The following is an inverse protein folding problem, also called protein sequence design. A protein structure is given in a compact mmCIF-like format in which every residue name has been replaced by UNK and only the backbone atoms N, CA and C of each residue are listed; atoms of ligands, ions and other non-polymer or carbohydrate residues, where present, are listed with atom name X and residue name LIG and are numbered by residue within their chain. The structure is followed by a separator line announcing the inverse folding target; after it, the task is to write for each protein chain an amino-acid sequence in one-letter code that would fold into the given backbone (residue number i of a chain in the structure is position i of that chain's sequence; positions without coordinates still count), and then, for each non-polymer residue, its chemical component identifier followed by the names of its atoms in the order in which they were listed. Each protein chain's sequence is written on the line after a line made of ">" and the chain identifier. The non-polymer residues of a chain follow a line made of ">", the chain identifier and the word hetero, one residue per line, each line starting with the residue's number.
data_IF_093590505457
#
_entry.id   IF_093590505457
#
_cell.length_a   1.000
_cell.length_b   1.000
_cell.length_c   1.000
_cell.angle_alpha   90.00
_cell.angle_beta   90.00
_cell.angle_gamma   90.00
#
_symmetry.space_group_name_H-M   'P 1'
#
loop_
_entity.id
_entity.type
_entity.pdbx_description
1 polymer ?
#
# COMPACT_ATOMS: atom_id res chain seq x y z
N UNK A 1 7.23 -14.59 -11.00
CA UNK A 1 7.22 -14.03 -9.87
C UNK A 1 7.58 -12.66 -9.48
N UNK A 2 7.05 -12.16 -8.43
CA UNK A 2 7.35 -10.70 -7.74
C UNK A 2 8.10 -11.22 -7.43
N UNK A 3 9.24 -9.90 -6.56
CA UNK A 3 10.96 -10.32 -5.60
C UNK A 3 10.24 -9.43 -4.17
N UNK A 4 10.66 -10.06 -3.10
CA UNK A 4 10.66 -9.37 -2.07
C UNK A 4 11.53 -7.36 -2.61
N UNK A 5 10.52 -6.95 -1.86
CA UNK A 5 10.75 -4.97 -1.76
C UNK A 5 11.31 -4.51 -0.37
N UNK A 6 11.39 -5.70 0.62
CA UNK A 6 11.42 -5.33 1.98
C UNK A 6 12.57 -4.65 2.28
N UNK A 7 13.95 -4.52 1.69
CA UNK A 7 14.71 -3.29 1.52
C UNK A 7 14.75 -2.37 0.72
N UNK A 8 13.96 -2.51 -0.09
CA UNK A 8 13.86 -1.38 -0.99
C UNK A 8 13.21 0.14 -0.73
N UNK A 9 13.89 1.11 -0.69
CA UNK A 9 13.59 2.76 -0.04
C UNK A 9 12.47 2.62 -0.54
N UNK A 10 11.82 2.73 -2.01
CA UNK A 10 11.14 2.95 -2.68
C UNK A 10 10.12 1.96 -3.54
N UNK A 11 9.80 0.86 -2.36
CA UNK A 11 9.39 -0.68 -2.94
C UNK A 11 7.78 -0.57 -4.27
N UNK A 12 7.99 -1.49 -5.10
CA UNK A 12 7.15 -1.73 -6.22
C UNK A 12 6.12 -2.82 -5.79
N UNK A 13 4.42 -2.02 -5.80
CA UNK A 13 3.47 -2.55 -5.23
C UNK A 13 2.52 -2.12 -5.58
N UNK A 14 1.23 -2.21 -4.60
CA UNK A 14 0.19 -1.11 -4.92
C UNK A 14 0.48 -0.15 -4.18
N UNK A 15 -0.44 1.03 -4.83
CA UNK A 15 -0.41 1.88 -4.21
C UNK A 15 -1.36 2.02 -3.30
N UNK A 16 -1.27 3.29 -2.18
CA UNK A 16 -2.20 3.74 -1.50
C UNK A 16 -2.16 4.81 -1.10
N UNK A 17 -2.99 5.57 -0.23
CA UNK A 17 -3.21 6.88 0.57
C UNK A 17 -2.95 6.80 1.69
N UNK A 18 -2.58 7.86 2.51
CA UNK A 18 -3.08 8.26 4.11
C UNK A 18 -4.11 8.78 4.60
N UNK A 19 -4.55 9.74 3.16
CA UNK A 19 -5.44 10.31 3.33
C UNK A 19 -6.29 10.94 1.98
N UNK A 20 -7.55 9.88 1.90
CA UNK A 20 -8.46 9.61 0.82
C UNK A 20 -9.01 11.63 0.64
N UNK A 21 -9.10 12.57 0.95
CA UNK A 21 -9.21 13.50 0.69
C UNK A 21 -8.43 14.28 0.38
N UNK A 22 -6.59 14.49 0.56
CA UNK A 22 -5.91 14.87 0.31
C UNK A 22 -5.28 14.22 -0.75
N UNK A 23 -6.26 13.04 -1.41
CA UNK A 23 -5.38 13.05 -2.75
C UNK A 23 -6.15 13.14 -3.83
N UNK A 24 -5.78 12.97 -5.11
CA UNK A 24 -6.14 13.68 -6.37
C UNK A 24 -7.56 12.20 -6.63
N UNK A 25 -8.37 11.38 -5.95
CA UNK A 25 -8.90 10.27 -5.98
C UNK A 25 -10.09 10.43 -6.11
N UNK A 26 -10.95 9.92 -6.58
CA UNK A 26 -12.95 9.87 -6.44
C UNK A 26 -13.21 8.96 -6.92
N UNK A 27 -14.22 8.55 -5.70
CA UNK A 27 -14.94 7.45 -6.13
C UNK A 27 -15.48 6.87 -4.97
N UNK A 28 -15.59 5.71 -4.43
CA UNK A 28 -15.38 4.57 -3.19
C UNK A 28 -14.26 3.99 -3.12
N UNK A 29 -14.11 4.57 -1.94
CA UNK A 29 -12.82 4.51 -0.98
C UNK A 29 -13.03 3.21 -0.24
N UNK A 30 -11.97 2.15 -0.01
CA UNK A 30 -11.60 1.88 1.11
C UNK A 30 -10.25 1.97 2.13
N UNK A 31 -10.48 1.25 3.55
CA UNK A 31 -9.71 1.73 4.46
C UNK A 31 -9.10 0.64 5.14
N UNK A 32 -7.71 0.23 5.40
CA UNK A 32 -6.98 -0.16 6.40
C UNK A 32 -6.99 0.16 8.01
N UNK A 33 -8.36 -0.24 8.52
CA UNK A 33 -8.12 -0.25 9.98
C UNK A 33 -6.99 -0.16 10.79
N UNK A 34 -6.67 1.08 11.67
CA UNK A 34 -4.85 1.26 12.41
C UNK A 34 -4.98 0.00 12.98
N UNK A 35 -3.70 -0.51 13.30
CA UNK A 35 -3.22 -1.74 13.90
C UNK A 35 -3.78 -2.97 13.18
N UNK A 36 -4.35 -2.98 12.26
CA UNK A 36 -4.69 -4.56 11.87
C UNK A 36 -3.38 -5.05 10.75
N UNK A 37 -3.57 -6.02 11.22
CA UNK A 37 -2.54 -6.68 10.91
C UNK A 37 -2.71 -7.79 9.20
N UNK A 38 -1.75 -7.12 8.79
CA UNK A 38 -1.55 -7.73 7.31
C UNK A 38 -1.22 -9.14 7.01
N UNK A 39 -1.65 -9.40 5.98
CA UNK A 39 -1.13 -10.63 5.79
C UNK A 39 -0.02 -11.08 5.82
N UNK A 40 0.77 -12.55 6.59
CA UNK A 40 2.12 -12.15 6.21
C UNK A 40 2.47 -12.83 4.79
N UNK A 41 3.95 -11.85 4.68
CA UNK A 41 4.07 -11.82 3.21
C UNK A 41 3.87 -10.63 2.43
N UNK A 42 2.79 -9.70 2.96
CA UNK A 42 2.93 -7.99 2.97
C UNK A 42 3.53 -7.09 3.95
N UNK A 43 4.06 -6.01 3.42
CA UNK A 43 4.56 -5.01 4.43
C UNK A 43 4.08 -3.76 3.50
N UNK A 44 3.91 -2.49 4.48
CA UNK A 44 3.05 -1.32 3.72
C UNK A 44 4.27 -0.08 4.42
N UNK A 45 4.77 0.65 3.44
CA UNK A 45 6.15 1.56 3.51
C UNK A 45 5.11 2.76 2.83
N UNK A 46 5.09 4.40 4.09
CA UNK A 46 4.56 5.33 3.48
C UNK A 46 6.36 6.05 2.62
N UNK A 47 6.58 5.99 1.55
CA UNK A 47 7.30 6.66 0.67
C UNK A 47 7.06 7.71 -0.11
N UNK A 48 5.72 8.55 0.43
CA UNK A 48 5.94 9.72 -0.36
C UNK A 48 6.58 10.79 0.39
N UNK A 49 6.81 12.05 -0.76
CA UNK A 49 7.81 13.22 -0.31
C UNK A 49 7.82 13.90 0.90
N UNK A 50 6.96 14.00 1.41
CA UNK A 50 6.75 13.90 3.13
C UNK A 50 7.39 13.05 3.97
N UNK A 51 7.96 12.07 3.57
CA UNK A 51 9.04 11.24 4.34
C UNK A 51 10.30 10.98 3.74
N UNK A 52 10.01 10.62 2.46
CA UNK A 52 11.37 10.32 1.61
C UNK A 52 11.96 11.86 1.35
N UNK A 53 12.70 12.35 1.06
CA UNK A 53 13.58 13.35 0.30
C UNK A 53 13.95 12.94 -0.96
N UNK A 54 13.29 13.68 -2.10
CA UNK A 54 13.21 13.70 -3.56
C UNK A 54 12.66 12.29 -3.84
N UNK A 55 11.40 11.85 -2.88
CA UNK A 55 10.55 10.88 -3.55
C UNK A 55 9.80 11.24 -4.67
N UNK A 56 9.55 10.42 -5.83
CA UNK A 56 8.77 10.92 -6.68
C UNK A 56 7.11 11.09 -6.49
N UNK A 57 6.81 10.40 -5.48
CA UNK A 57 5.72 9.87 -5.09
C UNK A 57 4.63 11.00 -3.98
N UNK A 58 3.67 11.59 -4.02
CA UNK A 58 3.37 12.35 -3.40
C UNK A 58 3.19 12.66 -2.05
N UNK A 59 2.77 13.52 -1.31
CA UNK A 59 2.72 13.80 0.05
C UNK A 59 1.75 12.63 0.43
N UNK A 60 1.70 11.95 1.85
CA UNK A 60 1.20 10.72 1.98
C UNK A 60 0.55 9.46 1.00
N UNK A 61 1.86 8.93 0.37
CA UNK A 61 1.10 8.09 -0.33
C UNK A 61 2.16 7.31 0.49
N UNK A 62 1.44 5.85 0.11
CA UNK A 62 2.19 4.69 1.23
C UNK A 62 2.36 3.46 -0.09
N UNK A 63 2.76 2.17 -0.50
CA UNK A 63 3.04 1.35 -1.15
C UNK A 63 2.80 0.06 -0.59
N UNK A 64 1.95 -0.81 -0.51
CA UNK A 64 1.80 -2.11 -0.66
C UNK A 64 2.17 -3.21 -1.13
N UNK A 65 3.64 -4.09 -0.31
CA UNK A 65 4.32 -4.44 -1.22
C UNK A 65 4.68 -5.82 -0.35
N UNK A 66 5.20 -6.95 -1.75
CA UNK A 66 5.52 -8.27 -1.40
C UNK A 66 7.16 -8.04 -0.36
N UNK A 67 7.06 -8.67 1.11
CA UNK A 67 8.08 -8.92 1.66
C UNK A 67 8.85 -10.25 1.96
N UNK A 68 8.33 -10.94 0.91
CA UNK A 68 9.54 -12.09 0.36
C UNK A 68 8.92 -12.41 -1.54
N UNK A 69 9.78 -13.26 -1.79
CA UNK A 69 9.51 -13.88 -3.01
C UNK A 69 8.31 -14.54 -2.90
N UNK A 70 7.33 -14.44 -4.20
CA UNK A 70 5.86 -15.19 -3.98
C UNK A 70 5.49 -14.86 -5.65
N UNK A 71 4.19 -15.52 -6.05
CA UNK A 71 4.00 -15.47 -7.41
C UNK A 71 2.65 -14.20 -7.53
N UNK A 72 2.61 -13.71 -8.77
CA UNK A 72 1.78 -12.30 -8.89
C UNK A 72 0.07 -12.89 -8.42
N UNK A 73 -0.38 -14.19 -8.41
CA UNK A 73 -1.58 -14.73 -8.06
C UNK A 73 -1.92 -14.76 -6.39
N UNK A 74 -0.32 -15.19 -5.86
CA UNK A 74 -0.35 -15.05 -4.44
C UNK A 74 0.21 -13.62 -3.70
N UNK A 75 0.31 -13.08 -4.41
CA UNK A 75 0.15 -11.29 -3.75
C UNK A 75 -0.99 -10.86 -4.14
N UNK A 76 -1.84 -11.27 -5.22
CA UNK A 76 -3.40 -10.49 -5.54
C UNK A 76 -3.74 -11.07 -4.74
N UNK A 77 -3.82 -12.82 -4.31
CA UNK A 77 -4.70 -13.36 -2.99
C UNK A 77 -4.40 -12.69 -1.61
N UNK A 78 -3.24 -12.47 -1.21
CA UNK A 78 -2.93 -11.61 0.27
C UNK A 78 -3.26 -10.50 0.50
N UNK A 79 -3.41 -9.73 -1.08
CA UNK A 79 -3.89 -8.70 -1.19
C UNK A 79 -5.54 -8.21 -0.95
N UNK A 80 -6.19 -9.19 -1.76
CA UNK A 80 -7.54 -9.67 -1.21
C UNK A 80 -7.66 -9.84 0.20
N UNK A 81 -6.74 -10.73 0.96
CA UNK A 81 -6.92 -11.13 2.29
C UNK A 81 -7.14 -10.14 2.92
N UNK A 82 -6.73 -8.68 2.79
CA UNK A 82 -6.89 -7.60 3.83
C UNK A 82 -7.72 -7.35 4.36
N UNK A 83 -8.19 -6.79 5.45
CA UNK A 83 -9.74 -6.71 5.80
C UNK A 83 -9.91 -5.17 5.72
N UNK A 84 -9.72 -4.93 3.91
CA UNK A 84 -10.71 -3.38 4.23
C UNK A 84 -12.01 -3.03 4.35
N UNK A 85 -12.06 -2.09 4.98
CA UNK A 85 -13.59 -1.46 5.21
C UNK A 85 -13.89 -0.84 4.57
N UNK A 86 -14.97 -0.46 4.08
CA UNK A 86 -15.76 0.69 2.86
C UNK A 86 -15.33 1.87 3.70
N UNK A 87 -14.84 2.92 3.68
CA UNK A 87 -14.68 4.23 3.97
C UNK A 87 -15.60 5.18 3.46
N UNK A 88 -16.18 4.91 1.86
CA UNK A 88 -16.77 5.97 2.14
C UNK A 88 -17.17 6.29 0.53
N UNK A 89 -17.41 7.75 -0.23
CA UNK A 89 -17.13 8.04 -1.27
C UNK A 89 -16.77 9.74 -1.27
N UNK A 90 -15.59 10.11 -2.10
CA UNK A 90 -15.01 11.11 -2.32
C UNK A 90 -15.49 11.64 -3.80
#
# INVERSE_FOLDING_TARGET
>A
MVKSQADELLPQGTSTTLDPNKSPLSGHYHTIPERSKLPDGLGIKVDGKDVIPDSPHAAGHATIYPTRDMSMTEFQNLFDSIHWQYGGKI
#
